data_IF_223510085286
#
_entry.id   IF_223510085286
#
_cell.length_a   1.000
_cell.length_b   1.000
_cell.length_c   1.000
_cell.angle_alpha   90.00
_cell.angle_beta   90.00
_cell.angle_gamma   90.00
#
_symmetry.space_group_name_H-M   'P 1'
#
loop_
_entity.id
_entity.type
_entity.pdbx_description
1 polymer ?
#
# COMPACT_ATOMS: atom_id res chain seq x y z
N UNK A 1 9.67 -3.72 -44.99
CA UNK A 1 8.33 -3.43 -44.04
C UNK A 1 8.98 -1.88 -43.48
N UNK A 2 8.51 -1.16 -44.08
CA UNK A 2 7.97 0.07 -44.11
C UNK A 2 6.62 0.38 -42.93
N UNK A 3 7.33 0.25 -41.73
CA UNK A 3 6.06 0.41 -40.26
C UNK A 3 6.59 2.20 -39.95
N UNK A 4 5.31 3.31 -39.73
CA UNK A 4 5.34 4.21 -39.54
C UNK A 4 5.20 4.26 -37.49
N UNK A 5 6.56 4.10 -37.03
CA UNK A 5 5.92 4.27 -35.61
C UNK A 5 5.77 5.90 -34.83
N UNK A 6 4.67 5.69 -34.48
CA UNK A 6 3.56 7.27 -33.95
C UNK A 6 3.36 7.55 -32.90
N UNK A 7 3.30 6.16 -31.99
CA UNK A 7 2.94 6.25 -30.58
C UNK A 7 3.92 5.90 -29.86
N UNK A 8 4.75 6.34 -28.65
CA UNK A 8 5.40 5.88 -27.59
C UNK A 8 4.53 6.24 -26.74
N UNK A 9 4.54 5.17 -26.02
CA UNK A 9 3.83 4.23 -24.70
C UNK A 9 4.92 4.55 -23.62
N UNK A 10 4.87 4.78 -22.59
CA UNK A 10 5.75 5.39 -21.54
C UNK A 10 5.22 4.18 -20.12
N UNK A 11 4.09 3.36 -20.25
CA UNK A 11 3.73 2.86 -19.24
C UNK A 11 3.16 3.18 -18.05
N UNK A 12 3.33 2.34 -16.59
CA UNK A 12 3.03 3.04 -15.65
C UNK A 12 3.70 3.00 -14.57
N UNK A 13 3.26 2.62 -13.36
CA UNK A 13 4.53 2.30 -12.13
C UNK A 13 4.54 3.75 -11.21
N UNK A 14 3.90 5.17 -11.92
CA UNK A 14 3.74 6.09 -11.30
C UNK A 14 3.47 5.89 -9.79
N UNK A 15 4.28 6.60 -8.48
CA UNK A 15 3.30 6.26 -7.29
C UNK A 15 2.00 7.07 -7.22
N UNK A 16 0.88 6.54 -6.25
CA UNK A 16 -0.25 7.11 -6.20
C UNK A 16 -0.55 7.08 -4.31
N UNK A 17 1.05 6.82 -3.63
CA UNK A 17 0.04 6.91 -2.25
C UNK A 17 0.39 8.23 -1.91
N UNK A 18 -0.34 8.69 -0.02
CA UNK A 18 -0.01 9.82 0.19
C UNK A 18 1.11 10.50 0.63
N UNK A 19 1.78 11.30 0.23
CA UNK A 19 3.03 11.92 0.59
C UNK A 19 4.04 11.02 -0.77
N UNK A 20 3.57 10.81 -1.93
CA UNK A 20 4.34 10.37 -3.30
C UNK A 20 4.14 11.54 -3.86
N UNK A 21 3.87 13.02 -3.78
CA UNK A 21 3.69 14.07 -4.68
C UNK A 21 5.13 14.55 -5.55
N UNK A 22 6.00 14.44 -4.28
CA UNK A 22 7.41 14.63 -4.96
C UNK A 22 8.43 13.58 -5.57
N UNK A 23 7.90 12.85 -5.41
CA UNK A 23 8.43 11.57 -6.07
C UNK A 23 8.20 11.73 -7.25
N UNK A 24 6.56 11.53 -7.45
CA UNK A 24 5.85 11.88 -8.83
C UNK A 24 6.36 12.87 -9.46
N UNK A 25 6.98 13.87 -9.33
CA UNK A 25 7.11 15.15 -9.70
C UNK A 25 8.83 14.70 -10.53
N UNK A 26 9.08 14.04 -9.51
CA UNK A 26 10.73 14.03 -9.55
C UNK A 26 11.13 13.39 -10.95
N UNK A 27 10.04 12.16 -11.06
CA UNK A 27 9.94 11.31 -11.94
C UNK A 27 9.64 11.71 -13.50
N UNK A 28 8.03 12.66 -13.38
CA UNK A 28 8.19 13.15 -14.45
C UNK A 28 8.85 14.47 -15.06
N UNK A 29 9.73 14.93 -14.41
CA UNK A 29 11.12 15.95 -15.01
C UNK A 29 12.02 14.79 -15.68
N UNK A 30 11.70 13.75 -14.86
CA UNK A 30 13.29 12.91 -15.51
C UNK A 30 12.44 12.16 -17.03
N UNK A 31 11.25 11.62 -17.09
CA UNK A 31 10.79 11.24 -18.06
C UNK A 31 10.51 12.19 -19.22
N UNK A 32 10.32 13.56 -18.53
CA UNK A 32 9.95 14.87 -19.74
C UNK A 32 11.35 14.82 -20.30
N UNK A 33 12.79 15.23 -19.62
CA UNK A 33 14.10 15.39 -20.29
C UNK A 33 14.19 14.02 -21.61
N UNK A 34 14.01 13.35 -21.18
CA UNK A 34 14.21 11.77 -22.00
C UNK A 34 13.41 11.87 -22.33
N UNK A 35 12.14 12.16 -22.99
CA UNK A 35 11.10 12.30 -24.08
C UNK A 35 11.31 13.88 -25.30
N UNK A 36 12.50 15.00 -24.34
CA UNK A 36 12.70 15.81 -25.12
C UNK A 36 14.34 15.66 -25.87
N UNK A 37 14.70 14.51 -25.51
CA UNK A 37 16.48 14.20 -25.98
C UNK A 37 15.85 13.30 -27.25
N UNK A 38 14.95 12.16 -27.04
CA UNK A 38 14.71 10.78 -27.93
C UNK A 38 13.59 10.49 -28.67
N UNK A 39 12.97 11.74 -28.22
CA UNK A 39 11.50 11.99 -29.17
C UNK A 39 11.36 13.12 -29.32
N UNK A 40 11.96 14.14 -30.03
CA UNK A 40 11.71 15.71 -30.03
C UNK A 40 10.63 16.17 -30.66
N UNK A 41 10.21 17.04 -30.60
CA UNK A 41 8.65 17.85 -31.07
C UNK A 41 8.45 17.86 -32.50
N UNK A 42 9.58 17.53 -33.30
CA UNK A 42 9.60 17.81 -34.55
C UNK A 42 8.95 16.57 -35.14
N UNK A 43 8.86 15.28 -34.38
CA UNK A 43 8.90 14.08 -34.57
C UNK A 43 6.81 13.83 -34.35
N UNK A 44 6.52 13.11 -35.17
CA UNK A 44 4.99 12.88 -35.52
C UNK A 44 4.81 11.93 -34.51
N UNK A 45 5.17 11.65 -33.16
CA UNK A 45 4.58 11.41 -32.13
C UNK A 45 3.39 11.50 -31.34
N UNK A 46 2.61 10.46 -30.32
CA UNK A 46 1.79 10.81 -29.44
C UNK A 46 2.46 9.84 -28.97
N UNK A 47 2.49 10.26 -27.13
CA UNK A 47 2.89 9.66 -26.08
C UNK A 47 1.43 9.83 -25.11
N UNK A 48 1.48 8.65 -24.91
CA UNK A 48 1.04 7.58 -23.90
C UNK A 48 1.03 7.31 -23.02
N UNK A 49 0.74 7.02 -21.61
CA UNK A 49 1.01 6.65 -20.54
C UNK A 49 -0.10 5.44 -20.02
N UNK A 50 -0.02 4.76 -18.98
CA UNK A 50 -0.94 3.50 -17.96
C UNK A 50 -1.03 3.86 -17.03
N UNK A 51 -1.15 4.68 -16.65
CA UNK A 51 -1.28 5.12 -14.79
C UNK A 51 -2.34 4.50 -14.19
N UNK A 52 -2.08 2.94 -13.31
CA UNK A 52 -3.12 2.46 -12.96
C UNK A 52 -2.89 2.65 -11.26
N UNK A 53 -1.71 2.45 -10.24
CA UNK A 53 -1.86 2.90 -8.76
C UNK A 53 -1.91 4.36 -8.98
N UNK A 54 -1.25 5.11 -9.53
CA UNK A 54 -1.26 6.42 -9.61
C UNK A 54 -2.52 7.65 -9.14
N UNK A 55 -3.35 6.73 -10.33
CA UNK A 55 -4.89 7.01 -10.10
C UNK A 55 -5.96 6.83 -8.84
N UNK A 56 -5.26 5.30 -8.56
CA UNK A 56 -6.46 4.70 -7.80
C UNK A 56 -5.94 4.59 -6.06
N UNK A 57 -4.84 4.73 -5.71
CA UNK A 57 -4.40 4.41 -4.62
C UNK A 57 -4.84 5.11 -3.11
N UNK A 58 -4.72 6.29 -3.47
CA UNK A 58 -5.00 7.15 -1.91
C UNK A 58 -6.62 7.22 -2.30
N UNK A 59 -7.53 7.43 -3.33
CA UNK A 59 -8.67 7.15 -3.44
C UNK A 59 -9.43 6.57 -2.48
N UNK A 60 -8.88 5.64 -1.80
CA UNK A 60 -9.89 4.45 -1.34
C UNK A 60 -8.74 4.44 0.27
N UNK A 61 -10.23 4.48 1.27
CA UNK A 61 -9.45 3.95 2.58
C UNK A 61 -10.64 2.66 3.22
N UNK A 62 -9.56 1.76 3.44
CA UNK A 62 -9.96 -0.09 3.89
C UNK A 62 -10.16 0.20 6.00
N UNK A 63 -11.28 0.20 6.10
CA UNK A 63 -12.09 0.20 6.98
C UNK A 63 -12.55 -1.49 7.58
N UNK A 64 -11.67 -1.54 8.80
CA UNK A 64 -12.03 -3.08 9.13
C UNK A 64 -12.60 -3.29 10.63
N UNK A 65 -13.20 -4.35 11.00
CA UNK A 65 -13.69 -4.39 12.40
C UNK A 65 -12.90 -5.24 13.00
N UNK A 66 -12.47 -5.25 14.42
CA UNK A 66 -12.03 -5.81 15.57
C UNK A 66 -13.35 -7.44 15.89
N UNK A 67 -13.17 -8.56 15.07
CA UNK A 67 -14.02 -9.60 15.24
C UNK A 67 -13.54 -10.70 16.70
N UNK A 68 -12.05 -10.61 16.76
CA UNK A 68 -11.64 -10.97 18.15
C UNK A 68 -10.56 -10.61 18.51
N UNK A 69 -10.17 -11.00 19.32
CA UNK A 69 -8.85 -10.76 20.30
C UNK A 69 -8.38 -11.62 21.18
N UNK A 70 -6.97 -11.56 21.08
CA UNK A 70 -6.26 -13.21 21.67
C UNK A 70 -4.75 -12.09 22.43
N UNK A 71 -5.25 -12.92 23.54
CA UNK A 71 -3.43 -12.55 24.40
C UNK A 71 -2.47 -13.76 24.83
N UNK A 72 -1.45 -13.07 24.36
CA UNK A 72 -0.11 -13.94 24.38
C UNK A 72 0.69 -13.49 25.54
N UNK A 73 0.87 -14.81 26.53
CA UNK A 73 2.22 -13.98 27.60
C UNK A 73 3.36 -14.72 26.41
N UNK A 74 4.43 -13.87 26.24
CA UNK A 74 5.84 -14.14 26.14
C UNK A 74 6.74 -13.96 26.88
N UNK A 75 7.98 -14.44 26.38
CA UNK A 75 8.94 -13.99 26.98
C UNK A 75 9.64 -12.64 27.25
N UNK A 76 9.07 -11.92 26.34
CA UNK A 76 9.21 -10.56 26.21
C UNK A 76 8.19 -9.41 26.75
N UNK A 77 7.37 -9.86 27.32
CA UNK A 77 5.79 -9.51 28.02
C UNK A 77 4.50 -10.09 27.18
N UNK A 78 3.44 -9.19 27.68
CA UNK A 78 2.00 -9.25 26.64
C UNK A 78 2.13 -8.71 25.22
N UNK A 79 1.80 -9.80 25.10
CA UNK A 79 1.41 -9.85 23.02
C UNK A 79 -0.12 -9.56 22.82
N UNK A 80 -0.66 -8.63 22.21
CA UNK A 80 -2.21 -8.71 21.51
C UNK A 80 -2.49 -9.32 20.09
N UNK A 81 -3.33 -10.24 20.03
CA UNK A 81 -3.56 -10.75 18.12
C UNK A 81 -4.99 -10.40 18.34
N UNK A 82 -4.79 -9.50 17.24
CA UNK A 82 -6.42 -8.62 17.00
C UNK A 82 -6.68 -9.42 15.37
N UNK A 83 -7.93 -10.15 14.97
CA UNK A 83 -8.46 -10.86 14.45
C UNK A 83 -9.32 -9.33 13.68
N UNK A 84 -9.35 -9.77 12.60
CA UNK A 84 -10.04 -8.92 11.74
C UNK A 84 -10.53 -9.42 10.94
N UNK A 85 -12.50 -8.20 10.19
CA UNK A 85 -13.32 -9.14 9.47
C UNK A 85 -12.39 -9.44 7.57
N UNK A 86 -11.32 -8.88 7.41
CA UNK A 86 -10.81 -9.54 6.21
C UNK A 86 -9.50 -9.88 6.36
N UNK A 87 -8.94 -10.40 4.95
CA UNK A 87 -7.21 -10.87 5.43
C UNK A 87 -6.84 -11.04 3.79
N UNK A 88 -5.47 -11.79 4.08
CA UNK A 88 -4.68 -12.06 2.73
C UNK A 88 -5.84 -12.63 1.49
N UNK A 89 -6.37 -13.33 2.02
CA UNK A 89 -7.42 -13.90 0.64
C UNK A 89 -9.11 -12.61 0.35
N UNK A 90 -8.46 -11.75 0.99
CA UNK A 90 -9.31 -10.95 0.89
C UNK A 90 -8.44 -9.14 -0.22
N UNK A 91 -9.39 -8.41 0.82
CA UNK A 91 -8.55 -7.31 0.29
C UNK A 91 -6.94 -6.73 0.42
N UNK A 92 -6.27 -7.92 1.77
CA UNK A 92 -5.04 -7.81 1.76
C UNK A 92 -4.19 -8.82 0.92
N UNK A 93 -4.91 -9.50 -0.36
CA UNK A 93 -3.91 -10.08 -0.78
C UNK A 93 -2.74 -9.49 -1.61
N UNK A 94 -2.96 -8.06 -1.75
CA UNK A 94 -1.63 -7.62 -2.42
C UNK A 94 -0.13 -7.65 -1.59
N UNK A 95 -0.68 -8.21 -0.01
CA UNK A 95 0.54 -8.62 0.97
C UNK A 95 0.90 -9.69 0.42
N UNK A 96 0.36 -10.43 -0.42
CA UNK A 96 1.38 -11.74 -0.64
C UNK A 96 2.19 -11.54 -1.67
N UNK A 97 2.12 -10.86 -2.70
CA UNK A 97 2.74 -9.98 -4.13
C UNK A 97 3.82 -8.73 -4.23
N UNK A 98 3.67 -8.14 -2.99
CA UNK A 98 4.11 -7.07 -2.73
C UNK A 98 4.51 -7.00 -1.62
N UNK A 99 6.10 -6.10 -1.10
CA UNK A 99 6.30 -5.37 0.54
C UNK A 99 5.43 -4.48 0.16
N UNK A 100 4.32 -4.70 0.49
CA UNK A 100 3.09 -3.51 1.26
C UNK A 100 3.12 -3.75 2.48
N UNK A 101 2.90 -3.23 3.67
CA UNK A 101 3.17 -3.17 5.10
C UNK A 101 2.06 -2.38 5.14
N UNK A 102 0.67 -2.69 5.37
CA UNK A 102 -0.45 -1.93 5.77
C UNK A 102 -0.08 -1.26 6.86
N UNK A 103 -0.32 0.27 6.98
CA UNK A 103 -0.72 0.86 8.27
C UNK A 103 -1.84 0.69 8.94
N UNK A 104 -1.87 0.14 10.12
CA UNK A 104 -3.32 0.52 10.64
C UNK A 104 -3.92 1.44 11.38
N UNK A 105 -4.73 2.19 11.42
CA UNK A 105 -4.94 3.76 12.01
C UNK A 105 -6.17 3.55 12.89
N UNK A 106 -6.37 3.43 14.07
CA UNK A 106 -7.76 3.74 14.76
C UNK A 106 -8.72 5.12 14.65
N UNK A 107 -10.16 4.98 14.50
CA UNK A 107 -10.78 5.58 14.26
C UNK A 107 -10.72 6.87 15.36
N UNK A 108 -10.15 6.37 16.58
CA UNK A 108 -10.41 7.69 17.75
C UNK A 108 -8.62 7.71 18.28
N UNK A 109 -8.58 8.90 18.31
CA UNK A 109 -7.68 9.15 19.48
C UNK A 109 -7.26 9.07 20.75
N UNK A 110 -7.06 7.61 20.97
CA UNK A 110 -6.86 7.59 22.42
C UNK A 110 -5.62 7.41 23.43
N UNK A 111 -5.38 9.25 23.93
CA UNK A 111 -4.07 9.96 24.04
C UNK A 111 -4.09 9.07 25.63
N UNK A 112 -2.57 9.02 26.18
CA UNK A 112 -2.34 8.20 27.53
C UNK A 112 -2.21 6.93 27.84
N UNK A 113 -2.64 6.07 26.61
CA UNK A 113 -2.50 4.31 26.77
C UNK A 113 -1.41 3.82 26.41
N UNK A 114 -0.53 2.85 27.21
CA UNK A 114 0.25 2.17 27.29
C UNK A 114 0.16 1.58 25.38
N UNK A 115 1.25 1.25 25.33
CA UNK A 115 1.59 0.66 23.65
C UNK A 115 1.90 -0.83 23.97
N UNK A 116 1.33 -1.86 23.57
CA UNK A 116 1.42 -2.97 23.49
C UNK A 116 1.50 -3.90 22.00
N UNK A 117 2.95 -4.83 22.25
CA UNK A 117 3.02 -5.59 20.82
C UNK A 117 1.71 -5.92 20.80
N UNK A 118 1.52 -5.83 19.75
CA UNK A 118 0.21 -6.52 18.47
C UNK A 118 0.33 -6.72 17.56
N UNK A 119 -0.31 -7.82 16.84
CA UNK A 119 -0.16 -8.53 15.45
C UNK A 119 -1.35 -8.20 14.74
N UNK A 120 -1.98 -8.14 13.72
CA UNK A 120 -3.33 -7.76 12.94
C UNK A 120 -3.18 -8.99 11.96
N UNK A 121 -4.33 -10.34 12.51
CA UNK A 121 -4.77 -11.28 11.35
C UNK A 121 -6.14 -11.10 10.86
N UNK A 122 -6.35 -11.98 9.51
CA UNK A 122 -7.69 -12.45 8.84
C UNK A 122 -8.10 -13.09 9.64
N UNK A 123 -9.39 -13.37 9.26
CA UNK A 123 -10.11 -14.23 9.96
C UNK A 123 -10.20 -15.52 9.87
N UNK A 124 -9.61 -16.04 8.51
CA UNK A 124 -9.30 -17.32 7.96
C UNK A 124 -8.46 -17.90 9.70
N UNK A 125 -8.38 -19.43 9.92
CA UNK A 125 -7.91 -20.32 10.45
C UNK A 125 -6.47 -20.31 9.86
N UNK A 126 -6.00 -19.88 8.77
CA UNK A 126 -4.65 -20.06 8.41
C UNK A 126 -3.69 -19.56 8.82
N UNK A 127 -2.65 -20.11 9.35
CA UNK A 127 -1.12 -19.77 9.87
C UNK A 127 -0.92 -18.35 8.93
N UNK A 128 -0.95 -18.60 7.97
CA UNK A 128 -0.40 -17.62 6.97
C UNK A 128 -1.02 -16.55 6.96
N UNK A 129 -2.57 -16.28 7.08
CA UNK A 129 -3.24 -15.24 7.37
C UNK A 129 -2.89 -13.50 7.89
N UNK A 130 -1.54 -13.40 7.94
CA UNK A 130 -1.05 -12.52 9.41
C UNK A 130 -1.16 -11.57 8.24
N UNK A 131 -1.63 -9.97 8.60
CA UNK A 131 -2.17 -8.90 7.85
C UNK A 131 -0.71 -7.60 8.03
N UNK A 132 -0.69 -7.49 9.50
CA UNK A 132 1.03 -6.62 9.95
C UNK A 132 1.39 -7.32 11.59
N UNK A 133 2.73 -7.76 10.91
CA UNK A 133 3.24 -8.73 11.76
C UNK A 133 3.36 -7.68 13.31
N UNK A 134 3.80 -8.43 14.26
CA UNK A 134 4.27 -7.67 15.78
C UNK A 134 4.84 -6.54 15.92
N UNK A 135 4.57 -5.24 16.03
CA UNK A 135 5.01 -4.57 16.41
C UNK A 135 4.35 -3.33 17.79
N UNK A 136 4.94 -2.48 18.04
CA UNK A 136 4.54 -1.64 19.35
C UNK A 136 2.92 -1.14 18.94
N UNK A 137 1.76 -1.79 19.13
CA UNK A 137 0.64 -1.48 18.56
C UNK A 137 -0.35 -0.75 19.72
N UNK A 138 -1.39 -0.06 19.93
CA UNK A 138 -2.27 0.49 20.31
C UNK A 138 -2.98 -0.72 20.66
N UNK A 139 -3.72 -1.07 22.10
CA UNK A 139 -4.30 -2.05 22.90
C UNK A 139 -5.43 -1.60 23.09
N UNK A 140 -6.70 -1.95 22.51
CA UNK A 140 -7.92 -2.00 22.87
C UNK A 140 -8.45 -2.77 24.15
N UNK A 141 -8.72 -2.19 24.93
CA UNK A 141 -9.17 -2.47 26.92
C UNK A 141 -10.89 -2.35 26.60
N UNK A 142 -11.63 -3.37 26.24
CA UNK A 142 -13.05 -3.46 26.70
C UNK A 142 -13.52 -4.56 26.29
#
# INVERSE_FOLDING_TARGET
MDMKLTVLDIGGGFPGCKGSADLFKQMAVTVNRAIDVYFPPDGQYTIIAEPGRYVVTSAFTLCTNIIGKKERKTNEGLEVMYIINEGIYGLFAHNLFHDYKPKPVFKEEWAGKELLPSSVWGQSCDPVDLVVESHAARSEHR
#
